data_IF_793161064185
#
_entry.id   IF_793161064185
#
_cell.length_a   1.000
_cell.length_b   1.000
_cell.length_c   1.000
_cell.angle_alpha   90.00
_cell.angle_beta   90.00
_cell.angle_gamma   90.00
#
_symmetry.space_group_name_H-M   'P 1'
#
loop_
_entity.id
_entity.type
_entity.pdbx_description
1 polymer ?
#
# COMPACT_ATOMS: atom_id res chain seq x y z
N UNK A 1 -24.18 -1.34 4.15
CA UNK A 1 -23.64 -0.05 4.10
C UNK A 1 -24.51 1.06 5.02
N UNK A 2 -24.06 1.49 5.76
CA UNK A 2 -24.42 2.48 6.49
C UNK A 2 -24.56 3.86 5.87
N UNK A 3 -25.16 4.89 6.42
CA UNK A 3 -25.05 6.53 5.23
C UNK A 3 -23.61 6.95 5.30
N UNK A 4 -22.95 7.33 6.48
CA UNK A 4 -21.30 7.55 6.00
C UNK A 4 -21.01 6.92 4.99
N UNK A 5 -21.29 5.30 5.02
CA UNK A 5 -20.26 4.88 3.82
C UNK A 5 -20.84 5.27 2.40
N UNK A 6 -21.93 5.30 2.26
CA UNK A 6 -23.17 5.59 1.30
C UNK A 6 -22.37 6.83 1.00
N UNK A 7 -22.40 8.35 1.53
CA UNK A 7 -21.75 9.84 1.29
C UNK A 7 -20.29 9.41 1.00
N UNK A 8 -19.66 8.79 2.03
CA UNK A 8 -18.46 8.59 1.07
C UNK A 8 -17.77 7.80 -0.38
N UNK A 9 -18.69 6.85 -0.79
CA UNK A 9 -18.55 6.12 -1.98
C UNK A 9 -19.47 7.47 -2.89
N UNK A 10 -20.37 8.16 -2.76
CA UNK A 10 -20.83 9.19 -3.54
C UNK A 10 -19.82 10.06 -3.85
N UNK A 11 -18.87 10.39 -3.33
CA UNK A 11 -17.77 11.70 -3.69
C UNK A 11 -16.62 11.47 -3.97
N UNK A 12 -16.19 10.10 -3.80
CA UNK A 12 -14.95 9.27 -4.31
C UNK A 12 -15.52 9.15 -5.98
N UNK A 13 -16.12 8.34 -5.90
CA UNK A 13 -17.17 8.71 -7.43
C UNK A 13 -17.20 9.80 -8.29
N UNK A 14 -17.30 10.67 -7.41
CA UNK A 14 -17.89 12.17 -7.93
C UNK A 14 -16.24 12.59 -8.70
N UNK A 15 -15.23 12.85 -7.39
CA UNK A 15 -14.08 12.69 -7.82
C UNK A 15 -13.59 12.34 -8.89
N UNK A 16 -13.35 11.40 -9.16
CA UNK A 16 -13.23 10.02 -9.76
C UNK A 16 -13.24 10.30 -11.80
N UNK A 17 -14.61 10.76 -11.28
CA UNK A 17 -15.53 11.08 -13.14
C UNK A 17 -15.51 12.25 -13.13
N UNK A 18 -15.52 13.29 -12.21
CA UNK A 18 -14.67 14.61 -12.27
C UNK A 18 -13.42 14.81 -12.89
N UNK A 19 -12.54 13.82 -12.59
CA UNK A 19 -11.16 13.49 -13.65
C UNK A 19 -10.82 13.14 -14.66
N UNK A 20 -12.29 12.23 -15.37
CA UNK A 20 -12.30 12.04 -16.62
C UNK A 20 -11.92 10.64 -16.66
N UNK A 21 -11.91 9.64 -15.36
CA UNK A 21 -11.75 8.37 -14.95
C UNK A 21 -13.48 7.99 -15.49
N UNK A 22 -13.51 6.47 -16.57
CA UNK A 22 -14.59 5.97 -17.10
C UNK A 22 -15.43 5.26 -15.96
N UNK A 23 -16.83 4.96 -16.39
CA UNK A 23 -17.47 4.94 -15.28
C UNK A 23 -17.17 3.41 -14.54
N UNK A 24 -16.69 2.68 -15.36
CA UNK A 24 -16.47 1.03 -15.05
C UNK A 24 -14.97 1.30 -14.41
N UNK A 25 -13.92 2.34 -14.64
CA UNK A 25 -13.13 2.38 -13.94
C UNK A 25 -12.90 2.92 -13.03
N UNK A 26 -14.26 3.74 -12.57
CA UNK A 26 -14.44 4.85 -11.72
C UNK A 26 -14.87 3.73 -10.37
N UNK A 27 -15.62 2.70 -10.43
CA UNK A 27 -16.21 1.90 -10.02
C UNK A 27 -15.31 0.62 -9.36
N UNK A 28 -14.13 0.33 -10.57
CA UNK A 28 -13.39 -0.18 -10.15
C UNK A 28 -12.24 0.60 -8.61
N UNK A 29 -11.86 1.54 -9.17
CA UNK A 29 -11.03 2.31 -8.59
C UNK A 29 -11.59 2.75 -7.10
N UNK A 30 -12.53 2.74 -6.78
CA UNK A 30 -13.18 2.99 -5.62
C UNK A 30 -12.70 1.75 -4.62
N UNK A 31 -13.05 0.11 -5.53
CA UNK A 31 -13.15 -0.90 -4.82
C UNK A 31 -11.41 -1.09 -4.24
N UNK A 32 -10.67 -1.18 -5.20
CA UNK A 32 -9.56 -1.21 -4.90
C UNK A 32 -8.85 -0.39 -3.97
N UNK A 33 -9.45 0.81 -3.81
CA UNK A 33 -9.16 2.50 -2.97
C UNK A 33 -9.27 1.48 -1.57
N UNK A 34 -10.41 1.42 -1.51
CA UNK A 34 -10.76 0.38 -0.09
C UNK A 34 -10.19 -0.65 -0.09
N UNK A 35 -9.89 -1.83 -0.85
CA UNK A 35 -9.19 -2.93 -0.25
C UNK A 35 -7.85 -2.57 0.19
N UNK A 36 -6.87 -1.51 -0.45
CA UNK A 36 -5.64 -1.08 -0.26
C UNK A 36 -5.21 -0.64 1.15
N UNK A 37 -6.10 0.51 1.21
CA UNK A 37 -6.48 1.17 2.66
C UNK A 37 -6.50 -0.06 3.45
N UNK A 38 -7.52 -0.43 3.52
CA UNK A 38 -7.93 -1.32 4.56
C UNK A 38 -6.63 -2.62 4.81
N UNK A 39 -5.87 -2.55 3.59
CA UNK A 39 -4.42 -3.71 3.91
C UNK A 39 -3.48 -2.90 4.65
N UNK A 40 -3.32 -1.60 4.21
CA UNK A 40 -2.43 -0.57 5.00
C UNK A 40 -3.09 -0.57 6.29
N UNK A 41 -4.23 -0.31 6.64
CA UNK A 41 -4.88 -0.46 8.29
C UNK A 41 -4.80 -1.50 9.12
N UNK A 42 -4.65 -2.78 8.62
CA UNK A 42 -4.20 -3.94 9.17
C UNK A 42 -2.96 -4.18 9.53
N UNK A 43 -1.80 -3.59 8.96
CA UNK A 43 -0.50 -3.64 9.67
C UNK A 43 -0.05 -2.97 10.61
N UNK A 44 -0.97 -1.52 10.77
CA UNK A 44 -1.21 -0.85 12.51
C UNK A 44 -1.75 -1.56 13.03
N UNK A 45 -2.21 -2.32 12.47
CA UNK A 45 -3.61 -3.42 13.95
C UNK A 45 -2.72 -4.15 14.79
N UNK A 46 -1.75 -4.90 13.63
CA UNK A 46 -0.60 -5.69 14.31
C UNK A 46 0.26 -5.17 15.22
N UNK A 47 0.98 -4.12 14.66
CA UNK A 47 1.87 -3.11 15.75
C UNK A 47 1.13 -2.82 17.05
N UNK A 48 0.06 -2.75 16.92
CA UNK A 48 -0.62 -1.74 18.19
C UNK A 48 -0.95 -2.98 19.20
N UNK A 49 -1.28 -4.32 18.73
CA UNK A 49 -1.29 -5.50 19.97
C UNK A 49 -0.48 -5.78 20.22
N UNK A 50 1.34 -5.29 19.77
CA UNK A 50 2.34 -6.00 19.70
C UNK A 50 2.73 -5.15 21.40
N UNK A 51 2.31 -5.34 22.71
CA UNK A 51 2.99 -3.97 23.70
C UNK A 51 4.10 -3.36 23.45
N UNK A 52 5.32 -4.58 22.88
CA UNK A 52 6.16 -4.68 22.81
C UNK A 52 7.26 -3.78 21.39
N UNK A 53 6.25 -3.96 20.31
CA UNK A 53 6.90 -3.23 19.43
C UNK A 53 7.42 -1.84 19.28
N UNK A 54 8.30 -1.30 19.56
CA UNK A 54 8.63 -0.22 19.55
C UNK A 54 8.69 0.28 18.07
N UNK A 55 8.33 1.51 17.50
CA UNK A 55 8.63 1.81 16.55
C UNK A 55 10.07 1.48 15.74
N UNK A 56 9.74 0.69 14.36
CA UNK A 56 10.79 -0.20 13.77
C UNK A 56 12.09 -0.20 13.67
N UNK A 57 12.61 -0.09 15.23
CA UNK A 57 13.86 0.01 15.26
C UNK A 57 15.28 0.18 14.58
N UNK A 58 15.91 1.26 14.04
CA UNK A 58 17.11 0.90 14.09
C UNK A 58 18.08 -1.43 14.14
N UNK A 59 17.38 -1.43 14.78
CA UNK A 59 17.72 -2.69 15.58
C UNK A 59 16.74 -3.73 15.22
N UNK A 60 15.97 -3.56 14.93
CA UNK A 60 14.93 -4.18 14.20
C UNK A 60 15.15 -4.31 12.82
N UNK A 61 15.38 -3.04 11.94
CA UNK A 61 15.28 -3.17 11.18
C UNK A 61 16.89 -4.23 10.55
N UNK A 62 17.99 -3.77 11.89
CA UNK A 62 19.79 -4.63 11.12
C UNK A 62 19.25 -5.90 11.30
N UNK A 63 18.47 -6.36 12.35
CA UNK A 63 18.28 -7.76 12.77
C UNK A 63 17.63 -8.49 11.38
N UNK A 64 16.42 -7.62 10.54
CA UNK A 64 15.71 -8.42 9.30
C UNK A 64 16.64 -8.83 8.17
N UNK A 65 17.46 -7.23 8.15
CA UNK A 65 18.31 -7.85 6.71
C UNK A 65 19.70 -8.55 7.29
N UNK A 66 19.60 -8.74 8.23
CA UNK A 66 20.75 -10.09 8.93
C UNK A 66 20.39 -11.52 8.73
N UNK A 67 19.19 -11.58 9.18
CA UNK A 67 18.27 -12.76 8.86
C UNK A 67 17.98 -13.02 7.36
N UNK A 68 17.68 -11.77 6.33
CA UNK A 68 17.65 -12.24 5.19
C UNK A 68 18.91 -12.70 4.69
N UNK A 69 19.80 -12.14 4.67
CA UNK A 69 21.21 -12.43 4.19
C UNK A 69 21.93 -13.61 4.67
N UNK A 70 21.38 -13.74 5.85
CA UNK A 70 21.48 -15.87 5.83
C UNK A 70 21.11 -16.83 5.17
N UNK A 71 20.11 -16.39 4.39
CA UNK A 71 19.22 -17.34 3.44
C UNK A 71 20.23 -18.03 2.52
N UNK A 72 19.93 -19.58 2.51
CA UNK A 72 20.94 -19.94 1.32
C UNK A 72 20.38 -18.99 -0.44
N UNK A 73 21.67 -18.62 -0.70
CA UNK A 73 21.39 -17.92 -1.52
C UNK A 73 21.27 -18.70 -3.21
N UNK A 74 21.21 -20.00 -3.34
CA UNK A 74 20.92 -21.21 -4.32
C UNK A 74 19.41 -20.96 -4.59
N UNK A 75 18.33 -20.70 -3.33
CA UNK A 75 16.96 -20.91 -3.18
C UNK A 75 16.32 -19.72 -2.85
N UNK A 76 17.12 -18.33 -2.32
CA UNK A 76 16.14 -17.15 -2.32
C UNK A 76 17.82 -15.74 -2.99
N UNK A 77 17.60 -15.95 -4.07
CA UNK A 77 18.66 -15.08 -4.65
C UNK A 77 18.10 -13.92 -4.30
N UNK A 78 17.18 -13.16 -4.45
CA UNK A 78 16.37 -11.68 -4.42
C UNK A 78 16.25 -11.48 -3.07
N UNK A 79 16.11 -12.37 -2.01
CA UNK A 79 15.71 -11.97 -0.36
C UNK A 79 17.03 -11.74 -0.57
N UNK A 80 18.13 -12.49 -0.55
CA UNK A 80 19.64 -11.88 -0.23
C UNK A 80 20.07 -11.00 -0.82
N UNK A 81 19.96 -10.91 -1.79
CA UNK A 81 20.11 -9.43 -3.29
C UNK A 81 20.01 -8.57 -2.68
N UNK A 82 18.30 -8.31 -2.04
CA UNK A 82 18.00 -7.14 -1.87
C UNK A 82 17.93 -7.13 -0.33
N UNK A 83 18.59 -7.37 0.76
CA UNK A 83 18.24 -7.47 2.13
C UNK A 83 18.57 -5.94 2.65
N UNK A 84 19.50 -5.34 1.98
CA UNK A 84 19.73 -4.09 2.76
C UNK A 84 18.14 -2.93 2.25
N UNK A 85 17.17 -3.23 1.46
CA UNK A 85 16.11 -2.61 1.18
C UNK A 85 14.97 -2.83 2.19
N UNK A 86 15.11 -4.25 2.84
CA UNK A 86 13.98 -4.32 3.28
C UNK A 86 14.41 -3.96 5.09
N UNK A 87 15.24 -3.78 5.46
CA UNK A 87 15.75 -2.53 6.38
C UNK A 87 14.73 -1.13 6.39
N UNK A 88 14.49 -0.58 5.28
CA UNK A 88 14.34 0.76 5.47
C UNK A 88 13.15 0.96 4.92
N UNK A 89 11.79 0.80 5.28
CA UNK A 89 10.59 1.11 5.10
C UNK A 89 9.63 1.72 5.77
N UNK A 90 9.77 3.00 5.73
CA UNK A 90 8.96 4.01 6.56
C UNK A 90 7.48 3.68 6.00
N UNK A 91 6.36 3.77 7.07
CA UNK A 91 5.29 2.76 7.14
C UNK A 91 4.45 4.41 6.48
N UNK A 92 5.06 5.84 6.75
CA UNK A 92 4.17 6.63 6.06
C UNK A 92 4.72 6.94 4.02
N UNK A 93 5.71 6.64 4.07
CA UNK A 93 6.35 6.79 2.88
C UNK A 93 5.75 5.64 1.67
N UNK A 94 5.48 4.37 2.55
CA UNK A 94 5.22 2.99 1.96
C UNK A 94 3.27 3.65 1.23
N UNK A 95 2.56 4.30 2.46
CA UNK A 95 1.77 4.97 2.53
C UNK A 95 1.25 5.55 1.26
N UNK A 96 2.24 6.81 1.02
CA UNK A 96 2.10 7.90 0.22
C UNK A 96 2.49 7.15 -1.38
N UNK A 97 3.44 6.19 -1.10
CA UNK A 97 3.61 5.73 -2.73
C UNK A 97 2.24 4.78 -2.90
N UNK A 98 2.09 4.19 -2.23
CA UNK A 98 0.70 3.40 -2.86
C UNK A 98 -0.62 4.43 -3.35
N UNK A 99 -0.40 5.51 -2.96
CA UNK A 99 -1.29 6.87 -3.37
C UNK A 99 -0.85 7.05 -4.55
N UNK A 100 0.34 7.24 -4.57
CA UNK A 100 0.93 7.93 -6.29
C UNK A 100 0.42 6.96 -7.21
N UNK A 101 1.23 5.57 -6.89
CA UNK A 101 1.32 4.58 -8.00
C UNK A 101 -0.82 4.38 -8.14
N UNK A 102 -1.65 4.09 -7.02
CA UNK A 102 -3.02 4.35 -7.31
C UNK A 102 -3.34 5.26 -8.71
N UNK A 103 -3.20 6.44 -8.39
CA UNK A 103 -3.49 7.82 -9.17
C UNK A 103 -3.36 7.46 -10.52
N UNK A 104 -1.79 7.43 -10.46
CA UNK A 104 -0.93 6.79 -11.88
C UNK A 104 -1.62 6.10 -12.62
N UNK A 105 -1.83 5.00 -12.03
CA UNK A 105 -2.31 3.87 -12.81
C UNK A 105 -3.42 4.30 -13.39
N UNK A 106 -4.32 4.99 -12.51
CA UNK A 106 -5.79 5.67 -12.96
C UNK A 106 -5.61 6.30 -14.06
N UNK A 107 -4.92 7.38 -14.02
CA UNK A 107 -4.81 8.28 -14.64
C UNK A 107 -4.04 7.74 -16.30
N UNK A 108 -3.57 7.33 -16.13
CA UNK A 108 -2.77 6.42 -16.99
C UNK A 108 -4.28 5.86 -17.85
N UNK A 109 -4.52 4.83 -17.39
CA UNK A 109 -5.92 4.22 -17.77
C UNK A 109 -6.97 5.13 -18.64
N UNK A 110 -6.94 5.82 -17.76
CA UNK A 110 -8.10 6.74 -18.33
C UNK A 110 -7.81 7.54 -19.15
N UNK A 111 -6.69 7.85 -19.76
CA UNK A 111 -5.93 8.68 -21.03
C UNK A 111 -6.01 7.34 -22.13
N UNK A 112 -5.43 6.07 -21.46
CA UNK A 112 -6.01 5.15 -22.91
C UNK A 112 -6.77 4.75 -23.35
N UNK A 113 -7.88 4.69 -22.57
CA UNK A 113 -9.68 4.82 -22.91
C UNK A 113 -9.99 6.00 -23.70
N UNK A 114 -9.53 7.18 -23.54
CA UNK A 114 -10.03 8.29 -24.67
C UNK A 114 -9.90 8.26 -25.78
#
# INVERSE_FOLDING_TARGET
MGPNALRYSERLLAILRAGGVPDQLAVLGQHLLMAVVNGFTLDETVEVQSEDVQPASQDAANMARDYLTSLPPQRFPNLVDLADHFAFADPDARFELLLDLFVDGLAQRAAASS
#
